data_IF_033928151874
#
_entry.id   IF_033928151874
#
_cell.length_a   1.000
_cell.length_b   1.000
_cell.length_c   1.000
_cell.angle_alpha   90.00
_cell.angle_beta   90.00
_cell.angle_gamma   90.00
#
_symmetry.space_group_name_H-M   'P 1'
#
loop_
_entity.id
_entity.type
_entity.pdbx_description
1 polymer ?
#
# COMPACT_ATOMS: atom_id res chain seq x y z
N UNK A 1 2.74 7.94 -16.95
CA UNK A 1 2.17 8.12 -18.50
C UNK A 1 0.66 8.30 -18.43
N UNK A 2 0.56 9.93 -18.76
CA UNK A 2 -1.19 9.72 -18.50
C UNK A 2 -2.16 8.59 -19.03
N UNK A 3 -2.45 8.47 -18.49
CA UNK A 3 -3.76 7.07 -18.76
C UNK A 3 -4.96 7.76 -19.42
N UNK A 4 -4.59 7.63 -20.51
CA UNK A 4 -5.65 8.46 -21.73
C UNK A 4 -7.04 7.32 -21.54
N UNK A 5 -7.40 8.01 -20.59
CA UNK A 5 -8.62 6.96 -20.24
C UNK A 5 -9.56 8.36 -20.84
N UNK A 6 -10.77 7.82 -21.47
CA UNK A 6 -11.61 8.75 -22.16
C UNK A 6 -12.61 8.80 -20.82
N UNK A 7 -12.70 8.05 -20.27
CA UNK A 7 -13.68 8.51 -19.78
C UNK A 7 -13.28 9.33 -18.28
N UNK A 8 -12.08 9.25 -17.75
CA UNK A 8 -11.87 10.21 -17.45
C UNK A 8 -11.41 11.17 -17.92
N UNK A 9 -10.73 11.82 -18.87
CA UNK A 9 -11.22 12.85 -19.91
C UNK A 9 -12.38 13.99 -20.03
N UNK A 10 -13.68 12.96 -19.79
CA UNK A 10 -14.69 13.36 -20.37
C UNK A 10 -15.53 14.31 -19.03
N UNK A 11 -14.67 13.60 -17.88
CA UNK A 11 -15.06 14.72 -16.48
C UNK A 11 -14.14 15.59 -15.72
N UNK A 12 -14.94 16.64 -15.58
CA UNK A 12 -14.20 17.56 -14.21
C UNK A 12 -14.16 16.87 -12.98
N UNK A 13 -13.25 17.06 -12.28
CA UNK A 13 -12.66 16.92 -10.45
C UNK A 13 -13.28 17.81 -9.73
N UNK A 14 -14.08 17.42 -9.14
CA UNK A 14 -14.64 17.58 -8.09
C UNK A 14 -12.96 18.31 -7.16
N UNK A 15 -14.01 19.61 -6.19
CA UNK A 15 -12.99 20.29 -5.78
C UNK A 15 -11.78 19.32 -4.60
N UNK A 16 -12.44 18.56 -4.30
CA UNK A 16 -11.61 17.77 -3.94
C UNK A 16 -11.14 16.42 -4.59
N UNK A 17 -10.87 16.76 -5.77
CA UNK A 17 -10.36 15.31 -6.67
C UNK A 17 -11.38 14.62 -7.30
N UNK A 18 -12.29 14.12 -6.60
CA UNK A 18 -13.18 13.13 -6.87
C UNK A 18 -14.22 12.96 -8.06
N UNK A 19 -14.03 11.81 -8.67
CA UNK A 19 -14.97 12.24 -9.99
C UNK A 19 -15.81 10.88 -10.01
N UNK A 20 -16.41 10.68 -11.28
CA UNK A 20 -17.79 9.57 -11.01
C UNK A 20 -16.87 8.13 -11.64
N UNK A 21 -17.27 6.91 -10.80
CA UNK A 21 -16.80 5.53 -11.56
C UNK A 21 -16.57 5.31 -12.38
N UNK A 22 -17.97 5.61 -13.16
CA UNK A 22 -18.60 4.87 -13.81
C UNK A 22 -18.15 3.78 -14.22
N UNK A 23 -18.79 2.91 -13.56
CA UNK A 23 -19.13 1.25 -13.54
C UNK A 23 -19.04 0.75 -14.59
N UNK A 24 -20.50 1.44 -15.39
CA UNK A 24 -20.93 0.69 -16.59
C UNK A 24 -20.17 1.00 -17.81
N UNK A 25 -19.19 1.47 -17.72
CA UNK A 25 -18.09 2.06 -19.10
C UNK A 25 -17.10 0.72 -18.91
N UNK A 26 -16.44 0.26 -17.99
CA UNK A 26 -16.04 -0.57 -17.98
C UNK A 26 -15.47 -1.98 -19.48
N UNK A 27 -14.96 -1.94 -20.04
CA UNK A 27 -15.07 -2.98 -21.09
C UNK A 27 -14.99 -4.41 -20.44
N UNK A 28 -15.55 -5.62 -21.23
CA UNK A 28 -15.21 -6.88 -20.84
C UNK A 28 -14.08 -7.09 -20.97
N UNK A 29 -13.05 -6.58 -21.42
CA UNK A 29 -11.33 -6.51 -21.56
C UNK A 29 -10.87 -6.14 -19.68
N UNK A 30 -11.17 -5.14 -19.45
CA UNK A 30 -10.67 -4.50 -18.14
C UNK A 30 -11.62 -5.62 -16.81
N UNK A 31 -12.64 -6.39 -17.36
CA UNK A 31 -13.08 -7.33 -16.61
C UNK A 31 -12.74 -8.77 -16.04
N UNK A 32 -12.12 -8.50 -17.25
CA UNK A 32 -11.63 -10.47 -17.88
C UNK A 32 -9.93 -9.94 -17.01
N UNK A 33 -9.49 -8.80 -17.07
CA UNK A 33 -8.16 -8.55 -16.33
C UNK A 33 -8.07 -8.31 -15.13
N UNK A 34 -9.15 -7.79 -14.64
CA UNK A 34 -9.33 -8.23 -12.80
C UNK A 34 -9.13 -9.15 -12.46
N UNK A 35 -10.55 -10.02 -13.38
CA UNK A 35 -10.44 -11.59 -12.88
C UNK A 35 -9.41 -12.41 -12.89
N UNK A 36 -8.46 -11.93 -14.06
CA UNK A 36 -7.37 -13.10 -14.02
C UNK A 36 -6.05 -12.90 -13.10
N UNK A 37 -5.97 -11.24 -12.61
CA UNK A 37 -5.33 -11.04 -11.86
C UNK A 37 -5.72 -11.32 -10.26
N UNK A 38 -6.92 -11.27 -9.87
CA UNK A 38 -7.56 -11.91 -8.78
C UNK A 38 -6.92 -13.37 -8.51
N UNK A 39 -7.82 -14.04 -9.73
CA UNK A 39 -7.55 -15.61 -9.49
C UNK A 39 -5.57 -15.89 -9.17
N UNK A 40 -4.85 -15.22 -9.79
CA UNK A 40 -3.75 -15.28 -10.17
C UNK A 40 -3.20 -15.02 -8.73
N UNK A 41 -3.57 -14.07 -8.02
CA UNK A 41 -3.15 -13.71 -7.02
C UNK A 41 -3.42 -14.13 -5.58
N UNK A 42 -4.47 -14.46 -5.69
CA UNK A 42 -5.45 -15.21 -4.46
C UNK A 42 -4.70 -16.64 -4.35
N UNK A 43 -4.15 -16.96 -5.25
CA UNK A 43 -3.84 -18.75 -5.27
C UNK A 43 -1.97 -18.72 -4.49
N UNK A 44 -1.21 -17.07 -5.23
CA UNK A 44 -0.08 -16.93 -4.75
C UNK A 44 -0.02 -16.31 -3.64
N UNK A 45 -1.04 -15.64 -2.57
CA UNK A 45 -0.62 -15.17 -1.45
C UNK A 45 -1.67 -16.51 -0.26
N UNK A 46 -2.21 -17.52 -0.84
CA UNK A 46 -2.61 -18.85 0.14
C UNK A 46 -1.47 -18.85 0.94
N UNK A 47 -1.59 -18.96 2.40
CA UNK A 47 -0.49 -19.20 3.43
C UNK A 47 0.46 -17.58 3.68
N UNK A 48 0.50 -16.76 3.04
CA UNK A 48 0.80 -15.62 3.05
C UNK A 48 0.53 -14.51 3.46
N UNK A 49 -0.33 -14.06 3.29
CA UNK A 49 -1.31 -12.85 3.73
C UNK A 49 -1.59 -13.19 5.11
N UNK A 50 -2.38 -11.97 5.72
CA UNK A 50 -2.89 -11.62 7.13
C UNK A 50 -4.27 -12.59 6.82
N UNK A 51 -4.48 -13.30 7.58
CA UNK A 51 -6.17 -13.53 7.80
C UNK A 51 -7.44 -12.52 7.65
N UNK A 52 -6.93 -11.26 8.40
CA UNK A 52 -7.92 -10.17 8.03
C UNK A 52 -8.34 -9.83 6.60
N UNK A 53 -7.14 -9.93 5.40
CA UNK A 53 -7.26 -9.66 4.56
C UNK A 53 -7.62 -10.30 3.36
N UNK A 54 -8.21 -11.56 3.83
CA UNK A 54 -9.06 -11.73 3.25
C UNK A 54 -10.45 -12.70 3.40
N UNK A 55 -10.80 -11.99 4.66
CA UNK A 55 -11.75 -11.52 5.33
C UNK A 55 -12.52 -10.23 4.65
N UNK A 56 -11.73 -9.58 3.93
CA UNK A 56 -12.38 -8.32 3.95
C UNK A 56 -12.70 -8.62 2.52
N UNK A 57 -11.59 -9.60 1.45
CA UNK A 57 -11.87 -9.99 -0.16
C UNK A 57 -13.41 -10.46 0.09
N UNK A 58 -13.50 -11.03 1.01
CA UNK A 58 -15.02 -12.05 1.27
C UNK A 58 -16.46 -11.26 1.46
N UNK A 59 -16.08 -10.04 2.38
CA UNK A 59 -16.97 -8.94 3.34
C UNK A 59 -17.68 -8.42 1.82
N UNK A 60 -16.30 -7.41 1.30
CA UNK A 60 -16.64 -6.68 -0.12
C UNK A 60 -16.90 -7.77 -1.43
N UNK A 61 -17.09 -8.72 -1.22
CA UNK A 61 -17.25 -9.61 -2.46
C UNK A 61 -16.35 -9.27 -3.75
N UNK A 62 -15.13 -9.11 -3.60
CA UNK A 62 -14.38 -8.90 -4.42
C UNK A 62 -13.58 -10.02 -5.31
N UNK A 63 -14.34 -11.37 -5.14
CA UNK A 63 -14.01 -12.45 -5.98
C UNK A 63 -15.61 -12.38 -7.45
N UNK A 64 -16.50 -11.52 -7.45
CA UNK A 64 -17.83 -11.46 -8.12
C UNK A 64 -17.65 -11.64 -9.75
N UNK A 65 -16.21 -11.55 -10.13
CA UNK A 65 -15.43 -12.32 -11.12
C UNK A 65 -15.33 -10.45 -12.19
N UNK A 66 -15.23 -9.31 -11.54
CA UNK A 66 -15.26 -8.37 -12.18
C UNK A 66 -14.42 -7.36 -11.63
N UNK A 67 -13.84 -5.73 -12.07
CA UNK A 67 -13.56 -4.42 -11.33
C UNK A 67 -15.08 -4.51 -10.41
N UNK A 68 -14.77 -4.22 -9.14
CA UNK A 68 -15.65 -4.05 -8.32
C UNK A 68 -16.59 -2.74 -8.32
N UNK A 69 -17.96 -2.84 -8.20
CA UNK A 69 -18.31 -1.15 -8.63
C UNK A 69 -18.48 -0.85 -6.69
N UNK A 70 -17.97 0.73 -6.91
CA UNK A 70 -17.95 1.22 -5.71
C UNK A 70 -19.44 1.72 -5.06
N UNK A 71 -20.31 1.59 -5.89
CA UNK A 71 -21.91 2.35 -5.00
C UNK A 71 -21.99 0.20 -3.95
N UNK A 72 -21.75 -0.50 -4.67
CA UNK A 72 -21.59 -1.88 -4.06
C UNK A 72 -21.15 -2.18 -2.88
N UNK A 73 -19.77 -2.20 -2.66
CA UNK A 73 -18.82 -1.84 -1.81
C UNK A 73 -18.89 -1.50 -1.05
N UNK A 74 -18.90 -0.05 -1.19
CA UNK A 74 -19.15 0.71 -0.34
C UNK A 74 -20.04 0.72 0.30
N UNK A 75 -21.23 0.01 0.73
CA UNK A 75 -22.63 -0.40 1.15
C UNK A 75 -22.17 -1.30 2.57
N UNK A 76 -21.13 -2.06 2.15
CA UNK A 76 -20.47 -3.68 3.02
C UNK A 76 -19.40 -2.31 3.67
N UNK A 77 -18.40 -1.64 3.27
CA UNK A 77 -17.41 -1.15 3.72
C UNK A 77 -17.82 0.07 5.01
N UNK A 78 -19.27 0.81 4.48
CA UNK A 78 -19.49 1.48 5.28
C UNK A 78 -20.18 1.14 6.37
N UNK A 79 -20.80 0.31 6.41
CA UNK A 79 -21.40 -0.79 7.85
C UNK A 79 -20.23 -1.42 8.38
N UNK A 80 -18.72 -1.98 8.29
CA UNK A 80 -18.33 -2.49 8.74
C UNK A 80 -17.23 -1.28 9.51
N UNK A 81 -16.88 -0.49 9.15
CA UNK A 81 -15.67 0.15 9.48
C UNK A 81 -15.97 1.85 9.34
N UNK A 82 -17.27 2.52 8.89
CA UNK A 82 -17.69 3.55 7.83
C UNK A 82 -16.90 4.17 6.86
N UNK A 83 -16.22 3.53 6.79
CA UNK A 83 -15.14 3.32 5.30
C UNK A 83 -15.74 3.43 3.87
N UNK A 84 -15.65 4.62 2.91
CA UNK A 84 -15.60 4.28 1.23
C UNK A 84 -14.62 4.64 0.93
N UNK A 85 -14.65 3.64 -0.32
CA UNK A 85 -13.78 3.84 -1.61
C UNK A 85 -14.35 5.17 -2.56
N UNK A 86 -13.49 6.27 -3.30
CA UNK A 86 -13.57 7.11 -4.12
C UNK A 86 -13.43 6.89 -5.54
N UNK A 87 -13.39 7.24 -6.14
CA UNK A 87 -12.83 7.41 -7.68
C UNK A 87 -11.88 8.62 -7.86
N UNK A 88 -10.89 8.38 -8.23
CA UNK A 88 -10.38 9.67 -8.54
C UNK A 88 -9.46 9.57 -10.26
N UNK A 89 -9.31 10.66 -10.75
CA UNK A 89 -8.48 10.86 -12.14
C UNK A 89 -7.00 9.60 -12.01
N UNK A 90 -6.20 9.92 -11.07
CA UNK A 90 -4.75 9.80 -10.88
C UNK A 90 -4.40 10.16 -9.44
N UNK A 91 -2.83 10.40 -9.38
CA UNK A 91 -2.12 10.20 -7.95
C UNK A 91 -2.93 12.22 -7.88
N UNK A 92 -3.59 12.03 -6.80
CA UNK A 92 -3.71 13.39 -6.40
C UNK A 92 -2.93 14.14 -5.47
N UNK A 93 -2.77 15.58 -5.47
CA UNK A 93 -2.37 16.60 -4.44
C UNK A 93 -2.62 15.90 -2.53
N UNK A 94 -0.77 15.28 -1.87
CA UNK A 94 -0.82 15.10 -0.66
C UNK A 94 -1.67 15.55 0.40
N UNK A 95 -2.31 16.77 0.54
CA UNK A 95 -3.35 17.67 1.32
C UNK A 95 -4.24 17.15 0.82
N UNK A 96 -5.19 17.27 -0.44
CA UNK A 96 -6.11 16.53 -0.96
C UNK A 96 -6.23 14.87 -0.51
N UNK A 97 -5.50 13.75 -0.38
CA UNK A 97 -5.33 12.75 -0.05
C UNK A 97 -5.42 12.39 1.23
N UNK A 98 -4.47 12.93 2.21
CA UNK A 98 -4.91 13.10 3.49
C UNK A 98 -6.13 13.58 4.27
N UNK A 99 -6.76 14.22 3.77
CA UNK A 99 -8.15 15.08 4.24
C UNK A 99 -9.24 13.91 4.05
N UNK A 100 -9.06 12.90 2.83
CA UNK A 100 -9.69 12.06 2.31
C UNK A 100 -9.21 10.67 3.48
N UNK A 101 -8.56 10.51 3.71
CA UNK A 101 -8.21 9.88 4.66
C UNK A 101 -8.37 9.65 5.74
N UNK A 102 -8.20 11.44 6.49
CA UNK A 102 -8.67 11.80 7.78
C UNK A 102 -10.36 11.35 7.75
N UNK A 103 -11.38 11.49 6.46
CA UNK A 103 -12.23 11.41 6.99
C UNK A 103 -13.34 10.28 6.26
N UNK A 104 -12.03 8.82 6.35
CA UNK A 104 -12.57 7.59 6.13
C UNK A 104 -12.99 7.61 4.33
N UNK A 105 -12.41 7.90 4.09
CA UNK A 105 -12.31 8.23 2.48
C UNK A 105 -11.15 7.83 1.75
N UNK A 106 -10.90 6.51 1.39
CA UNK A 106 -9.87 5.55 0.48
C UNK A 106 -9.81 6.59 -1.19
N UNK A 107 -8.54 7.03 -1.71
CA UNK A 107 -8.95 7.48 -3.09
C UNK A 107 -8.33 6.35 -3.95
N UNK A 108 -9.01 5.94 -5.00
CA UNK A 108 -8.99 4.44 -6.11
C UNK A 108 -8.89 5.43 -7.26
N UNK A 109 -7.69 4.88 -8.01
CA UNK A 109 -7.68 5.32 -9.42
C UNK A 109 -8.78 4.12 -10.43
N UNK A 110 -9.65 4.86 -11.05
CA UNK A 110 -10.06 3.71 -12.02
C UNK A 110 -9.64 2.99 -13.23
N UNK A 111 -8.80 3.39 -13.54
CA UNK A 111 -7.86 2.53 -14.51
C UNK A 111 -7.33 1.25 -13.89
N UNK A 112 -7.49 0.21 -15.26
CA UNK A 112 -6.69 -1.50 -14.87
C UNK A 112 -5.84 -1.37 -16.07
N UNK A 113 -4.41 -1.84 -15.61
CA UNK A 113 -2.87 -2.49 -16.26
C UNK A 113 -3.92 -3.16 -17.36
N UNK A 114 -3.66 -3.07 -18.90
CA UNK A 114 -3.46 -3.25 -19.78
C UNK A 114 -2.96 -5.04 -19.98
N UNK A 115 -2.87 -5.75 -20.61
CA UNK A 115 -2.57 -7.65 -20.78
C UNK A 115 -1.00 -7.41 -21.21
N UNK A 116 -0.67 -6.11 -21.48
CA UNK A 116 0.72 -6.53 -21.70
C UNK A 116 1.54 -6.16 -20.46
N UNK A 117 0.98 -6.01 -19.61
CA UNK A 117 1.48 -5.16 -18.47
C UNK A 117 1.27 -6.16 -17.25
N UNK A 118 0.80 -6.78 -17.49
CA UNK A 118 -0.01 -7.79 -16.03
C UNK A 118 1.13 -8.23 -14.89
N UNK A 119 2.55 -8.02 -15.35
CA UNK A 119 3.28 -8.52 -13.93
C UNK A 119 4.18 -7.63 -13.40
N UNK A 120 3.87 -5.98 -14.05
CA UNK A 120 4.81 -4.81 -13.27
C UNK A 120 4.08 -3.84 -14.45
N UNK A 121 3.56 -3.15 -13.33
CA UNK A 121 3.02 -1.43 -13.62
C UNK A 121 3.89 -0.12 -12.65
N UNK A 122 4.10 0.56 -13.07
CA UNK A 122 5.17 1.69 -12.44
C UNK A 122 3.90 2.52 -11.50
N UNK A 123 2.86 2.81 -12.29
CA UNK A 123 1.42 3.81 -11.35
C UNK A 123 0.46 2.80 -10.77
N UNK A 124 0.04 2.99 -9.72
CA UNK A 124 -0.96 2.36 -8.74
C UNK A 124 -1.92 2.30 -10.10
N UNK A 125 -2.91 1.12 -10.20
CA UNK A 125 -4.40 0.73 -10.84
C UNK A 125 -4.78 0.45 -10.20
N UNK A 126 -6.82 0.48 -10.68
CA UNK A 126 -7.36 0.25 -9.39
C UNK A 126 -7.05 -1.33 -8.58
N UNK A 127 -6.42 -2.40 -9.29
CA UNK A 127 -5.89 -3.24 -8.89
C UNK A 127 -5.10 -3.40 -7.80
N UNK A 128 -4.10 -2.53 -7.93
CA UNK A 128 -3.69 -2.28 -6.74
C UNK A 128 -4.41 -1.71 -5.57
N UNK A 129 -4.98 -0.61 -5.76
CA UNK A 129 -5.85 0.36 -4.67
C UNK A 129 -6.71 -0.23 -4.25
N UNK A 130 -7.26 -1.07 -4.86
CA UNK A 130 -8.63 -1.78 -4.57
C UNK A 130 -8.20 -3.02 -4.16
N UNK A 131 -7.80 -4.21 -4.39
CA UNK A 131 -7.28 -5.20 -4.47
C UNK A 131 -6.42 -5.36 -2.93
N UNK A 132 -5.76 -4.21 -3.16
CA UNK A 132 -4.33 -4.45 -2.18
C UNK A 132 -4.49 -3.82 -0.99
N UNK A 133 -5.09 -2.36 -1.07
CA UNK A 133 -5.32 -1.89 0.08
C UNK A 133 -7.02 -1.98 1.01
N UNK A 134 -8.29 -2.15 -0.17
CA UNK A 134 -9.69 -1.83 0.55
C UNK A 134 -9.79 -2.39 1.76
N UNK A 135 -9.45 -4.10 1.10
CA UNK A 135 -9.74 -5.56 2.10
C UNK A 135 -9.32 -5.01 3.61
N UNK A 136 -8.42 -4.41 3.93
CA UNK A 136 -7.74 -4.43 5.05
C UNK A 136 -8.11 -3.20 6.03
N UNK A 137 -9.68 -2.28 5.25
CA UNK A 137 -9.92 -1.30 5.70
C UNK A 137 -11.32 -2.00 6.41
N UNK A 138 -11.56 -3.05 5.86
CA UNK A 138 -12.85 -3.70 6.99
C UNK A 138 -12.22 -4.39 8.32
N UNK A 139 -11.10 -4.10 8.39
CA UNK A 139 -10.50 -4.64 10.43
C UNK A 139 -10.58 -2.84 10.84
N UNK A 140 -11.09 -3.08 11.96
CA UNK A 140 -11.05 -1.86 12.56
C UNK A 140 -10.23 -0.79 13.05
N UNK A 141 -9.45 -1.46 13.69
CA UNK A 141 -7.82 -0.73 14.48
C UNK A 141 -7.14 -0.33 12.85
N UNK A 142 -7.06 -1.31 11.72
CA UNK A 142 -6.59 -0.95 10.49
C UNK A 142 -6.87 0.28 9.94
N UNK A 143 -8.55 0.42 9.80
CA UNK A 143 -9.39 1.37 9.69
C UNK A 143 -8.71 2.58 10.78
N UNK A 144 -9.03 2.52 11.60
CA UNK A 144 -8.64 3.63 12.46
C UNK A 144 -6.95 4.14 12.75
N UNK A 145 -6.25 3.06 12.05
CA UNK A 145 -4.66 3.59 11.37
C UNK A 145 -4.66 3.93 10.50
N UNK A 146 -5.23 4.02 9.63
CA UNK A 146 -5.69 4.88 8.22
C UNK A 146 -6.21 6.81 8.77
N UNK A 147 -6.93 6.27 9.28
CA UNK A 147 -7.93 7.43 10.09
C UNK A 147 -7.14 8.40 10.49
N UNK A 148 -6.31 8.03 11.18
CA UNK A 148 -5.43 8.41 12.23
C UNK A 148 -3.71 8.90 11.30
N UNK A 149 -3.77 8.40 10.87
CA UNK A 149 -2.49 8.50 8.95
C UNK A 149 -2.76 9.78 8.55
N UNK A 150 -4.32 9.84 8.22
CA UNK A 150 -4.89 11.29 7.36
C UNK A 150 -4.51 12.40 8.01
N UNK A 151 -5.38 12.38 9.80
CA UNK A 151 -5.01 13.33 10.47
C UNK A 151 -3.85 13.73 10.70
N UNK A 152 -3.08 13.28 10.69
CA UNK A 152 -1.20 12.75 10.80
C UNK A 152 -0.35 13.57 9.51
N UNK A 153 -0.96 13.76 8.44
CA UNK A 153 -1.14 13.88 7.41
C UNK A 153 -0.76 15.63 6.79
N UNK A 154 -1.92 15.72 7.51
CA UNK A 154 -2.56 17.02 8.01
C UNK A 154 -1.49 18.34 8.69
N UNK A 155 -1.34 17.28 9.62
CA UNK A 155 -0.28 17.84 11.05
C UNK A 155 0.91 18.00 10.13
N UNK A 156 1.54 16.68 9.45
CA UNK A 156 2.95 17.10 8.62
C UNK A 156 3.27 17.84 7.81
N UNK A 157 1.90 18.40 7.15
CA UNK A 157 2.32 18.94 6.25
C UNK A 157 2.93 20.96 6.82
N UNK A 158 2.25 20.74 7.85
CA UNK A 158 2.77 22.00 8.68
C UNK A 158 3.86 22.52 9.55
N UNK A 159 4.60 21.11 9.79
CA UNK A 159 6.15 21.17 10.50
C UNK A 159 6.99 20.74 8.96
N UNK A 160 6.71 20.59 7.64
CA UNK A 160 7.75 19.83 6.96
C UNK A 160 8.44 18.76 6.97
N UNK A 161 7.42 17.83 7.41
CA UNK A 161 7.54 16.07 7.77
C UNK A 161 7.09 15.43 6.83
N UNK A 162 6.46 15.86 5.50
CA UNK A 162 5.58 14.99 4.81
C UNK A 162 6.83 13.84 4.43
N UNK A 163 7.80 13.84 4.27
CA UNK A 163 8.59 12.67 3.41
C UNK A 163 8.73 11.66 4.53
N UNK A 164 9.22 11.80 5.88
CA UNK A 164 8.79 11.07 7.04
C UNK A 164 7.70 10.46 7.13
N UNK A 165 6.26 11.14 7.00
CA UNK A 165 5.36 10.40 6.93
C UNK A 165 4.74 9.47 5.77
N UNK A 166 5.60 9.82 4.35
CA UNK A 166 5.57 8.91 3.53
C UNK A 166 6.31 7.78 3.23
N UNK A 167 7.74 7.86 3.95
CA UNK A 167 8.47 6.70 4.75
C UNK A 167 7.46 5.80 5.24
N UNK A 168 6.88 6.23 6.77
CA UNK A 168 5.89 5.07 7.30
C UNK A 168 4.70 4.91 6.58
N UNK A 169 4.04 5.46 5.43
CA UNK A 169 3.35 4.42 4.98
C UNK A 169 3.78 3.46 3.88
N UNK A 170 4.78 4.07 3.69
CA UNK A 170 5.66 3.19 2.38
C UNK A 170 5.92 1.89 3.19
N UNK A 171 6.44 1.83 4.33
CA UNK A 171 7.12 0.73 4.89
C UNK A 171 5.73 -0.11 5.96
N UNK A 172 4.87 0.60 6.25
CA UNK A 172 3.67 -0.20 7.11
C UNK A 172 2.78 -0.62 5.52
N UNK A 173 1.29 0.49 4.83
CA UNK A 173 0.81 0.11 4.29
C UNK A 173 0.68 -0.48 3.06
N UNK A 174 2.50 0.01 2.54
CA UNK A 174 2.72 -0.47 0.89
C UNK A 174 3.62 -1.69 1.67
N UNK A 175 4.15 -1.67 2.24
CA UNK A 175 5.37 -2.94 2.03
C UNK A 175 5.20 -3.47 4.05
N UNK A 176 4.38 -3.29 4.69
CA UNK A 176 4.45 -3.75 5.91
C UNK A 176 4.35 -5.68 5.84
N UNK A 177 5.40 -6.21 6.89
CA UNK A 177 4.82 -7.48 7.07
C UNK A 177 4.61 -7.48 8.96
N UNK A 178 3.92 -8.52 8.89
CA UNK A 178 3.41 -9.13 10.35
C UNK A 178 4.12 -10.38 10.49
N UNK A 179 4.64 -10.30 11.60
CA UNK A 179 4.56 -11.96 12.77
C UNK A 179 3.81 -12.61 13.60
N UNK A 180 3.14 -13.20 12.81
CA UNK A 180 2.33 -13.99 13.89
C UNK A 180 2.51 -15.09 14.10
N UNK A 181 1.08 -15.67 14.98
CA UNK A 181 1.93 -17.52 15.47
C UNK A 181 1.89 -18.45 14.33
N UNK A 182 2.00 -18.20 13.38
CA UNK A 182 1.99 -18.99 12.38
C UNK A 182 3.13 -18.88 11.04
N UNK A 183 3.90 -17.75 11.65
CA UNK A 183 4.68 -17.69 10.67
C UNK A 183 4.48 -15.57 10.26
N UNK A 184 5.80 -15.30 9.29
CA UNK A 184 5.47 -13.74 8.76
C UNK A 184 4.40 -13.54 7.63
N UNK A 185 3.84 -12.97 8.03
CA UNK A 185 2.60 -13.06 6.92
C UNK A 185 2.76 -11.38 6.54
N UNK A 186 1.48 -11.07 5.37
CA UNK A 186 1.66 -9.83 4.45
C UNK A 186 0.66 -8.95 4.67
N UNK A 187 0.85 -7.60 5.12
CA UNK A 187 -0.45 -7.08 4.86
C UNK A 187 -0.43 -5.90 4.13
N UNK A 188 1.17 -5.07 3.84
CA UNK A 188 1.24 -4.18 2.55
C UNK A 188 0.44 -4.52 1.42
N UNK A 189 -0.15 -3.37 0.97
CA UNK A 189 -0.91 -3.60 -0.76
C UNK A 189 -0.01 -3.73 -2.01
N UNK A 190 1.44 -2.93 -1.70
CA UNK A 190 2.21 -3.30 -2.55
C UNK A 190 2.78 -4.30 -2.49
N UNK A 191 2.92 -5.12 -1.53
CA UNK A 191 2.74 -6.64 -1.90
C UNK A 191 1.93 -7.48 -1.81
N UNK A 192 0.74 -7.30 -1.44
CA UNK A 192 -0.74 -8.06 -1.74
C UNK A 192 -1.10 -8.06 -3.08
N UNK A 193 -0.95 -6.59 -3.97
CA UNK A 193 -1.15 -6.70 -5.20
C UNK A 193 -0.21 -7.27 -6.01
N UNK A 194 1.16 -7.61 -5.87
CA UNK A 194 2.09 -8.18 -6.21
C UNK A 194 2.89 -9.54 -6.51
N UNK A 195 2.56 -10.24 -7.48
CA UNK A 195 3.01 -11.97 -7.49
C UNK A 195 4.49 -11.87 -6.97
N UNK A 196 5.38 -10.72 -7.74
CA UNK A 196 6.65 -11.24 -6.98
C UNK A 196 7.15 -10.59 -5.88
N UNK A 197 6.40 -9.46 -5.41
CA UNK A 197 6.98 -9.16 -4.49
C UNK A 197 6.24 -9.87 -3.07
N UNK A 198 5.58 -10.86 -3.38
CA UNK A 198 4.64 -11.74 -2.23
C UNK A 198 5.35 -13.07 -2.16
N UNK A 199 6.14 -13.52 -3.03
CA UNK A 199 7.23 -14.90 -2.50
C UNK A 199 8.55 -13.75 -2.43
N UNK A 200 8.99 -12.89 -2.81
CA UNK A 200 10.13 -12.25 -2.66
C UNK A 200 10.47 -11.69 -1.20
N UNK A 201 9.25 -11.19 -0.61
CA UNK A 201 9.50 -10.34 0.67
C UNK A 201 9.35 -11.66 2.05
N UNK A 202 9.22 -12.91 1.25
CA UNK A 202 8.98 -13.94 2.55
C UNK A 202 9.97 -15.12 2.06
N UNK A 203 10.09 -15.34 1.37
CA UNK A 203 11.10 -16.37 0.54
C UNK A 203 12.57 -16.01 0.39
N UNK A 204 13.01 -14.94 0.00
CA UNK A 204 13.99 -14.46 -0.46
C UNK A 204 15.05 -14.75 0.99
N UNK A 205 16.12 -14.92 1.48
CA UNK A 205 17.09 -14.02 2.23
C UNK A 205 17.66 -12.71 1.66
N UNK A 206 17.57 -12.10 0.63
CA UNK A 206 17.86 -11.34 0.29
C UNK A 206 17.59 -9.73 0.92
N UNK A 207 16.55 -9.44 1.27
CA UNK A 207 16.35 -8.59 2.62
C UNK A 207 15.87 -8.16 4.05
N UNK A 208 16.42 -7.35 4.69
CA UNK A 208 16.39 -7.36 6.04
C UNK A 208 14.72 -7.40 6.04
N UNK A 209 14.42 -8.27 7.87
CA UNK A 209 13.23 -7.81 8.24
C UNK A 209 13.58 -7.57 9.82
N UNK A 210 13.21 -6.61 9.92
CA UNK A 210 13.07 -5.45 10.95
C UNK A 210 12.16 -5.18 11.49
N UNK A 211 11.73 -5.37 12.89
CA UNK A 211 11.10 -4.61 14.08
C UNK A 211 10.10 -3.71 13.72
N UNK A 212 9.27 -3.20 13.67
CA UNK A 212 8.58 -1.74 12.92
C UNK A 212 8.82 -0.77 14.65
N UNK A 213 9.28 0.28 14.21
CA UNK A 213 9.71 1.44 15.26
C UNK A 213 9.75 2.78 14.18
N UNK A 214 9.07 3.51 15.03
CA UNK A 214 8.17 4.53 14.47
C UNK A 214 9.73 5.77 13.82
N UNK A 215 10.01 5.86 15.11
CA UNK A 215 11.35 6.87 14.67
C UNK A 215 12.09 6.16 13.65
N UNK A 216 12.99 4.66 13.65
CA UNK A 216 13.69 4.35 12.58
C UNK A 216 13.15 4.49 11.16
N UNK A 217 11.59 4.01 10.98
CA UNK A 217 10.95 4.41 9.41
C UNK A 217 10.65 5.15 9.11
N UNK A 218 10.50 6.35 10.43
CA UNK A 218 10.38 7.66 9.45
C UNK A 218 11.65 8.85 8.54
N UNK A 219 12.98 8.08 9.43
CA UNK A 219 13.90 8.01 8.47
C UNK A 219 14.63 7.05 8.12
N UNK A 220 14.21 5.93 7.87
CA UNK A 220 14.60 5.07 6.78
C UNK A 220 14.30 5.37 5.29
N UNK A 221 15.12 5.55 4.13
CA UNK A 221 15.09 5.74 3.18
C UNK A 221 14.37 5.27 1.92
N UNK A 222 13.90 4.68 0.93
CA UNK A 222 13.06 3.06 0.34
C UNK A 222 13.35 3.67 -1.28
N UNK A 223 13.09 3.00 -1.73
CA UNK A 223 12.75 2.89 -3.40
C UNK A 223 11.46 2.38 -3.74
N UNK A 224 11.24 3.40 -5.19
CA UNK A 224 10.04 2.70 -5.89
C UNK A 224 10.38 1.92 -6.63
N UNK A 225 11.15 1.54 -7.39
CA UNK A 225 11.36 0.93 -8.74
C UNK A 225 11.86 -0.36 -8.82
N UNK A 226 12.30 -0.77 -7.52
CA UNK A 226 12.32 -2.41 -7.42
C UNK A 226 12.36 -2.97 -6.78
N UNK A 227 12.58 -4.45 -5.88
CA UNK A 227 12.22 -5.17 -4.49
C UNK A 227 12.49 -4.03 -3.41
N UNK A 228 11.89 -4.50 -2.38
CA UNK A 228 12.45 -4.03 -0.90
C UNK A 228 13.64 -4.32 -1.01
N UNK A 229 14.60 -3.38 -0.78
CA UNK A 229 15.63 -4.06 0.77
C UNK A 229 15.36 -4.29 2.04
N UNK A 230 14.45 -3.90 2.89
CA UNK A 230 14.05 -4.15 4.08
C UNK A 230 12.43 -3.83 4.24
N UNK A 231 11.91 -4.48 4.80
CA UNK A 231 10.97 -4.60 5.10
C UNK A 231 10.38 -4.63 7.02
N UNK A 232 9.37 -4.14 7.26
CA UNK A 232 9.15 -3.83 8.58
C UNK A 232 8.39 -4.44 9.30
N UNK A 233 8.47 -5.29 10.50
CA UNK A 233 7.59 -6.17 10.91
C UNK A 233 6.60 -5.69 11.71
N UNK A 234 5.57 -5.73 11.75
CA UNK A 234 4.39 -5.52 13.22
C UNK A 234 4.35 -6.64 13.55
N UNK A 235 3.67 -6.83 15.23
CA UNK A 235 3.26 -8.04 15.86
C UNK A 235 1.94 -8.15 15.62
N UNK A 236 1.19 -6.70 15.33
CA UNK A 236 -0.60 -6.98 15.46
C UNK A 236 -0.65 -5.40 14.95
N UNK A 237 -1.95 -5.07 14.25
CA UNK A 237 -2.33 -3.95 14.13
C UNK A 237 -2.70 -2.72 15.27
N UNK A 238 -2.62 -3.13 16.44
CA UNK A 238 -2.84 -2.46 17.72
C UNK A 238 -1.63 -1.77 17.69
N UNK A 239 -0.39 -2.89 17.67
CA UNK A 239 1.06 -1.94 17.96
C UNK A 239 1.43 -0.64 16.48
N UNK A 240 0.45 -0.78 15.22
CA UNK A 240 0.54 0.16 14.70
C UNK A 240 -0.18 1.14 14.78
N UNK A 241 -1.48 0.96 15.51
CA UNK A 241 -2.03 2.33 15.50
C UNK A 241 -1.83 3.21 16.89
N UNK A 242 -1.23 2.12 18.43
CA UNK A 242 -0.65 2.70 19.03
C UNK A 242 0.55 3.50 18.67
N UNK A 243 1.15 3.35 17.57
CA UNK A 243 2.05 4.13 17.50
C UNK A 243 1.67 5.53 16.91
N UNK A 244 0.52 5.77 16.16
CA UNK A 244 -0.27 6.87 16.05
C UNK A 244 -0.82 7.71 16.86
N UNK A 245 -1.10 7.07 18.31
CA UNK A 245 -1.63 7.74 19.05
C UNK A 245 -0.23 8.35 20.20
N UNK A 246 1.08 8.44 19.90
CA UNK A 246 1.77 9.48 20.71
C UNK A 246 1.66 10.96 20.01
N UNK A 247 2.58 11.44 20.94
CA UNK A 247 2.23 13.07 20.52
C UNK A 247 3.37 13.17 19.63
N UNK A 248 3.01 13.44 18.11
CA UNK A 248 3.92 13.98 17.28
C UNK A 248 4.60 15.10 17.16
N UNK A 249 3.59 15.82 18.04
CA UNK A 249 4.92 17.07 18.35
C UNK A 249 6.56 17.21 18.59
N UNK A 250 6.36 16.43 19.49
CA UNK A 250 8.35 16.25 20.02
C UNK A 250 8.77 15.66 18.69
N UNK A 251 8.34 14.33 17.59
CA UNK A 251 8.64 13.57 16.75
C UNK A 251 9.35 14.55 15.31
N UNK A 252 7.87 15.47 15.42
CA UNK A 252 8.00 16.19 14.21
C UNK A 252 9.09 17.21 14.49
N UNK A 253 9.13 17.76 15.86
CA UNK A 253 9.84 18.85 16.53
C UNK A 253 12.07 18.15 15.95
N UNK A 254 11.67 16.73 16.25
CA UNK A 254 13.39 16.08 16.72
C UNK A 254 13.33 15.60 14.82
N UNK A 255 12.62 15.53 13.76
CA UNK A 255 12.44 15.37 12.60
C UNK A 255 13.27 16.65 11.66
N UNK A 256 12.39 17.79 12.13
CA UNK A 256 13.01 19.29 11.28
C UNK A 256 14.04 19.35 11.85
N UNK A 257 14.87 18.77 12.79
CA UNK A 257 16.29 19.19 12.83
C UNK A 257 17.27 18.36 12.89
N UNK A 258 16.50 17.37 11.75
CA UNK A 258 17.41 16.29 11.99
C UNK A 258 18.05 16.06 10.43
N UNK A 259 18.89 15.85 9.82
CA UNK A 259 19.16 15.13 8.47
C UNK A 259 19.61 14.09 8.55
N UNK A 260 18.99 13.06 9.42
CA UNK A 260 19.70 11.60 9.77
C UNK A 260 18.86 11.04 8.69
N UNK A 261 19.22 10.40 7.70
CA UNK A 261 18.47 9.35 6.62
C UNK A 261 19.31 7.90 6.75
N UNK A 262 18.94 7.37 6.88
CA UNK A 262 19.00 5.42 6.95
C UNK A 262 19.38 4.95 5.64
N UNK A 263 20.29 4.21 5.55
CA UNK A 263 20.32 3.41 4.50
C UNK A 263 19.34 2.44 3.97
N UNK A 264 19.11 2.17 2.86
CA UNK A 264 18.15 0.40 2.94
C UNK A 264 18.87 -0.55 3.22
N UNK A 265 20.16 -0.67 3.64
CA UNK A 265 20.61 -1.95 3.85
C UNK A 265 21.05 -1.78 5.61
N UNK A 266 20.84 -0.78 6.00
CA UNK A 266 21.14 -0.29 7.38
C UNK A 266 20.38 -1.45 8.57
N UNK A 267 21.03 -2.05 9.56
CA UNK A 267 20.94 -2.40 10.82
C UNK A 267 21.46 -1.99 11.73
N UNK A 268 20.93 -1.36 12.51
CA UNK A 268 21.40 -0.44 13.99
C UNK A 268 21.27 -0.99 15.13
N UNK A 269 21.99 -0.86 15.74
CA UNK A 269 21.99 -1.33 17.33
C UNK A 269 21.12 -1.32 18.23
N UNK A 270 20.19 -0.51 17.89
CA UNK A 270 18.27 -1.01 18.38
C UNK A 270 17.82 -1.71 18.18
N UNK A 271 17.80 -2.05 16.58
CA UNK A 271 16.67 -2.79 15.64
C UNK A 271 17.06 -3.81 16.27
N UNK A 272 15.54 -4.55 16.41
CA UNK A 272 14.97 -5.57 16.62
C UNK A 272 14.79 -7.03 15.58
N UNK A 273 15.88 -7.52 14.84
CA UNK A 273 16.40 -8.02 14.19
C UNK A 273 15.50 -9.61 13.81
N UNK A 274 14.31 -9.91 13.04
CA UNK A 274 13.80 -11.17 12.35
C UNK A 274 14.79 -11.52 11.15
N UNK A 275 15.15 -11.02 10.08
CA UNK A 275 16.21 -11.91 9.35
C UNK A 275 17.49 -10.63 8.64
N UNK A 276 18.75 -11.01 9.18
CA UNK A 276 19.58 -10.26 8.48
C UNK A 276 19.78 -10.50 6.58
N UNK A 277 19.37 -9.48 6.10
CA UNK A 277 19.49 -10.33 4.12
C UNK A 277 20.77 -10.27 4.19
N UNK A 278 21.49 -11.13 2.90
CA UNK A 278 21.93 -10.97 2.23
C UNK A 278 22.27 -9.54 1.26
N UNK A 279 21.64 -9.11 0.93
CA UNK A 279 21.35 -8.36 0.01
C UNK A 279 21.63 -8.53 -1.44
N UNK A 280 21.95 -9.86 -1.98
CA UNK A 280 22.43 -10.41 -2.78
C UNK A 280 21.72 -10.02 -3.94
N UNK A 281 20.26 -9.57 -4.06
CA UNK A 281 19.58 -9.34 -5.37
C UNK A 281 19.59 -8.35 -5.82
N UNK A 282 19.89 -6.78 -4.79
CA UNK A 282 20.40 -5.16 -4.79
C UNK A 282 21.74 -5.58 -5.65
N UNK A 283 22.43 -6.45 -5.22
CA UNK A 283 24.31 -5.85 -5.01
C UNK A 283 24.61 -7.09 -6.67
N UNK A 284 23.23 -7.80 -7.19
CA UNK A 284 23.44 -8.42 -8.20
C UNK A 284 23.16 -7.15 -8.92
N UNK A 285 22.06 -6.09 -8.81
CA UNK A 285 21.66 -5.05 -10.33
C UNK A 285 20.52 -5.09 -9.96
N UNK A 286 19.63 -5.88 -8.92
CA UNK A 286 18.19 -5.22 -8.96
C UNK A 286 17.56 -6.08 -10.39
N UNK A 287 16.00 -5.56 -10.51
CA UNK A 287 15.32 -5.54 -11.72
C UNK A 287 15.86 -4.87 -12.89
N UNK A 288 17.02 -3.77 -12.95
CA UNK A 288 17.84 -3.65 -14.43
C UNK A 288 18.68 -4.51 -14.77
N UNK A 289 19.39 -5.94 -13.88
CA UNK A 289 19.80 -6.65 -14.30
C UNK A 289 19.40 -7.81 -15.13
N UNK A 290 18.62 -8.45 -14.97
CA UNK A 290 17.82 -9.16 -16.12
C UNK A 290 17.15 -8.08 -17.11
N UNK A 291 17.26 -6.74 -17.50
CA UNK A 291 16.97 -6.00 -18.98
C UNK A 291 17.85 -6.38 -19.79
N UNK A 292 19.37 -6.54 -18.71
CA UNK A 292 20.51 -6.66 -19.47
C UNK A 292 20.97 -8.02 -20.26
N UNK A 293 19.98 -9.31 -19.24
CA UNK A 293 20.73 -10.63 -20.31
C UNK A 293 19.07 -10.79 -20.86
N UNK A 294 18.52 -9.74 -21.52
CA UNK A 294 17.90 -10.24 -22.72
C UNK A 294 17.95 -9.07 -23.99
N UNK A 295 19.43 -8.68 -24.00
CA UNK A 295 20.05 -8.06 -24.75
C UNK A 295 21.12 -9.30 -25.48
#
# INVERSE_FOLDING_TARGET
MAIDDPVIAAQTPAADFSIEQRWDQYTDDEHAVWKFLYERQVKVLKGRAVHEFYDGLDALNLNDGGIPDFDIINTSLQDLTGWTVISVPHLIPDDIFFEHLARRRFPAGRFIRTRNRLDYLREPDIFHDVFGHVPLLTQPVFADYMQAYGEGGLRALKYNCLENLARLYWYTVEFGLMNTNEGMNIYGAGILSSRTETVFSLDSRSPNRIHFDLGRIMQTDYRIDDFQQVYFVINSFEELFEATQQDFGPIYDYMTKSDRVHGLTDILPGDRVYARGTQEYARQGGRSAKARQAL
#
